data_IF_250775544590
#
_entry.id   IF_250775544590
#
_cell.length_a   1.000
_cell.length_b   1.000
_cell.length_c   1.000
_cell.angle_alpha   90.00
_cell.angle_beta   90.00
_cell.angle_gamma   90.00
#
_symmetry.space_group_name_H-M   'P 1'
#
loop_
_entity.id
_entity.type
_entity.pdbx_description
1 polymer ?
#
# COMPACT_ATOMS: atom_id res chain seq x y z
N UNK A 1 -0.97 22.97 80.73
CA UNK A 1 -2.00 22.47 79.92
C UNK A 1 -1.95 23.02 78.23
N UNK A 2 -0.59 24.32 77.65
CA UNK A 2 -0.37 24.88 76.86
C UNK A 2 0.52 23.43 75.95
N UNK A 3 1.88 23.03 76.12
CA UNK A 3 2.25 21.87 75.78
C UNK A 3 1.57 20.91 75.61
N UNK A 4 0.45 20.17 75.73
CA UNK A 4 -0.43 19.31 74.85
C UNK A 4 -1.00 20.12 73.33
N UNK A 5 -1.68 21.10 74.08
CA UNK A 5 -2.06 22.03 72.53
C UNK A 5 -1.16 21.65 71.91
N UNK A 6 0.18 22.52 72.26
CA UNK A 6 1.36 22.33 70.44
C UNK A 6 1.30 20.62 69.82
N UNK A 7 1.42 19.90 71.03
CA UNK A 7 1.84 18.62 70.92
C UNK A 7 0.64 18.38 69.48
N UNK A 8 -0.59 18.31 69.83
CA UNK A 8 -1.64 18.22 69.07
C UNK A 8 -1.66 18.95 67.80
N UNK A 9 -1.69 20.28 67.96
CA UNK A 9 -1.40 21.06 66.29
C UNK A 9 -0.14 20.41 65.62
N UNK A 10 1.05 20.41 66.24
CA UNK A 10 2.26 19.68 65.84
C UNK A 10 1.41 18.37 64.78
N UNK A 11 0.89 17.07 65.29
CA UNK A 11 0.33 16.15 65.26
C UNK A 11 -0.74 16.44 63.59
N UNK A 12 -1.33 17.38 64.04
CA UNK A 12 -2.36 17.86 63.11
C UNK A 12 -1.47 18.18 61.48
N UNK A 13 -0.70 19.17 61.12
CA UNK A 13 0.25 19.72 60.54
C UNK A 13 0.93 18.63 60.41
N UNK A 14 1.54 17.57 60.69
CA UNK A 14 2.46 16.23 60.35
C UNK A 14 1.34 15.34 59.76
N UNK A 15 0.37 15.17 59.51
CA UNK A 15 -0.98 14.56 59.40
C UNK A 15 -1.20 15.18 58.26
N UNK A 16 -1.43 16.28 57.68
CA UNK A 16 -1.89 17.33 56.51
C UNK A 16 -0.72 16.75 55.46
N UNK A 17 0.74 17.18 55.98
CA UNK A 17 1.57 17.44 54.92
C UNK A 17 2.01 16.43 54.53
N UNK A 18 1.42 14.51 55.47
CA UNK A 18 1.52 13.28 55.00
C UNK A 18 0.58 13.30 54.01
N UNK A 19 -0.80 13.64 53.93
CA UNK A 19 -2.08 14.13 52.90
C UNK A 19 -1.65 14.41 51.89
N UNK A 20 -0.81 15.57 51.81
CA UNK A 20 -0.35 16.64 50.53
C UNK A 20 0.43 16.16 49.52
N UNK A 21 1.24 15.26 50.52
CA UNK A 21 2.44 14.02 49.76
C UNK A 21 1.98 13.19 49.18
N UNK A 22 1.17 12.42 49.80
CA UNK A 22 0.61 10.84 49.33
C UNK A 22 -0.36 11.55 48.19
N UNK A 23 -0.91 12.66 48.00
CA UNK A 23 -1.91 13.08 46.86
C UNK A 23 -0.94 13.46 45.98
N UNK A 24 0.25 13.81 46.41
CA UNK A 24 1.15 14.83 45.27
C UNK A 24 2.05 13.56 44.35
N UNK A 25 2.35 12.21 45.24
CA UNK A 25 2.85 10.85 44.56
C UNK A 25 1.81 10.25 43.77
N UNK A 26 0.44 10.06 44.08
CA UNK A 26 -0.72 9.46 43.55
C UNK A 26 -0.28 10.28 42.00
N UNK A 27 -0.79 11.32 42.12
CA UNK A 27 -0.58 12.68 41.13
C UNK A 27 0.37 12.51 40.12
N UNK A 28 1.82 12.36 40.92
CA UNK A 28 2.75 12.22 40.22
C UNK A 28 3.15 10.49 39.47
N UNK A 29 2.41 9.55 40.21
CA UNK A 29 2.43 8.42 39.29
C UNK A 29 1.59 8.33 38.52
N UNK A 30 0.17 9.10 38.32
CA UNK A 30 -0.79 9.00 37.09
C UNK A 30 0.21 9.84 35.89
N UNK A 31 0.50 11.00 36.19
CA UNK A 31 0.82 11.71 35.44
C UNK A 31 2.06 10.97 34.95
N UNK A 32 3.01 10.57 35.34
CA UNK A 32 4.13 9.57 34.91
C UNK A 32 3.63 8.72 34.19
N UNK A 33 2.73 7.56 34.26
CA UNK A 33 2.05 6.34 33.64
C UNK A 33 1.51 7.18 32.52
N UNK A 34 0.96 8.44 31.96
CA UNK A 34 0.33 8.97 31.28
C UNK A 34 1.30 9.07 30.42
N UNK A 35 2.35 9.82 30.78
CA UNK A 35 3.37 10.57 30.11
C UNK A 35 4.13 9.18 29.20
N UNK A 36 4.65 8.06 30.34
CA UNK A 36 5.06 6.92 29.66
C UNK A 36 3.98 6.45 28.62
N UNK A 37 2.93 6.28 28.77
CA UNK A 37 1.68 5.97 27.79
C UNK A 37 1.93 6.74 26.53
N UNK A 38 1.97 7.82 26.75
CA UNK A 38 1.80 8.43 25.29
C UNK A 38 3.31 8.26 24.38
N UNK A 39 4.30 8.30 25.39
CA UNK A 39 5.67 8.02 25.07
C UNK A 39 5.66 6.62 24.29
N UNK A 40 5.43 5.95 24.59
CA UNK A 40 5.13 4.18 23.80
C UNK A 40 4.33 4.77 22.88
N UNK A 41 3.47 5.14 23.06
CA UNK A 41 2.34 5.10 21.39
C UNK A 41 3.46 5.79 20.68
N UNK A 42 3.95 7.15 20.92
CA UNK A 42 4.41 7.68 19.48
C UNK A 42 5.54 7.37 19.35
N UNK A 43 6.79 6.66 20.09
CA UNK A 43 7.77 5.64 19.50
C UNK A 43 7.29 4.64 18.71
N UNK A 44 5.88 3.92 18.54
CA UNK A 44 5.56 3.04 18.37
C UNK A 44 5.04 3.48 17.08
N UNK A 45 4.43 4.45 16.85
CA UNK A 45 3.82 5.39 15.75
C UNK A 45 4.87 5.95 14.96
N UNK A 46 6.17 6.34 15.29
CA UNK A 46 7.45 6.19 14.87
C UNK A 46 7.85 5.32 14.15
N UNK A 47 7.73 4.40 14.55
CA UNK A 47 8.19 2.90 13.72
C UNK A 47 7.42 2.86 12.61
N UNK A 48 6.34 3.49 12.73
CA UNK A 48 5.49 3.32 11.20
C UNK A 48 5.72 4.00 9.87
N UNK A 49 6.75 5.37 10.60
CA UNK A 49 7.14 6.13 9.72
C UNK A 49 8.59 6.05 9.25
N UNK A 50 8.46 5.40 7.77
CA UNK A 50 10.25 4.53 7.34
C UNK A 50 10.82 5.33 7.24
N UNK A 51 11.15 6.44 7.63
CA UNK A 51 12.26 7.95 7.76
C UNK A 51 12.96 7.96 6.11
N UNK A 52 11.84 7.43 5.15
CA UNK A 52 12.12 7.07 3.96
C UNK A 52 11.67 8.72 3.31
N UNK A 53 12.67 9.64 3.61
CA UNK A 53 12.08 10.71 2.72
C UNK A 53 12.51 10.69 1.01
N UNK A 54 11.21 10.11 0.70
CA UNK A 54 10.91 10.42 -0.68
C UNK A 54 10.76 11.86 -0.92
N UNK A 55 11.51 11.58 -1.74
CA UNK A 55 11.17 13.05 -2.62
C UNK A 55 9.56 12.85 -3.60
N UNK A 56 8.70 14.21 -3.59
CA UNK A 56 7.83 14.04 -4.09
C UNK A 56 8.07 12.82 -5.73
N UNK A 57 6.83 12.70 -5.90
CA UNK A 57 7.06 11.51 -7.49
C UNK A 57 7.19 12.88 -8.37
N UNK A 58 7.97 12.12 -9.78
CA UNK A 58 8.32 13.14 -10.66
C UNK A 58 7.57 13.55 -11.50
N UNK A 59 6.07 12.81 -11.57
CA UNK A 59 5.12 13.07 -12.16
C UNK A 59 4.47 14.47 -11.58
N UNK A 60 4.69 14.54 -10.61
CA UNK A 60 4.24 15.51 -9.24
C UNK A 60 4.45 17.34 -10.15
N UNK A 61 4.38 18.10 -10.21
CA UNK A 61 4.81 19.79 -10.37
C UNK A 61 5.40 20.32 -8.93
N UNK A 62 4.30 19.84 -7.94
CA UNK A 62 4.38 20.41 -6.37
C UNK A 62 4.48 19.17 -5.67
N UNK A 63 4.44 19.65 -4.03
CA UNK A 63 4.51 18.67 -3.05
C UNK A 63 2.45 18.29 -2.77
N UNK A 64 2.00 17.86 -2.46
CA UNK A 64 0.57 17.45 -2.09
C UNK A 64 0.29 17.62 -0.81
N UNK A 65 -0.45 18.44 -0.02
CA UNK A 65 -0.92 18.50 0.73
C UNK A 65 -2.51 17.47 1.06
N UNK A 66 -2.06 16.94 1.94
CA UNK A 66 -3.40 15.59 1.79
C UNK A 66 -4.74 15.63 2.43
N UNK A 67 -4.94 17.10 3.04
CA UNK A 67 -5.79 17.32 3.59
C UNK A 67 -6.86 18.05 2.95
N UNK A 68 -5.72 19.33 1.84
CA UNK A 68 -6.40 19.80 0.82
C UNK A 68 -6.63 19.77 -0.77
N UNK A 69 -6.17 18.85 -1.35
CA UNK A 69 -5.54 18.29 -2.85
C UNK A 69 -5.86 16.75 -2.73
N UNK A 70 -6.45 16.67 -4.11
CA UNK A 70 -6.67 15.11 -4.41
C UNK A 70 -5.06 14.53 -4.24
N UNK A 71 -5.07 13.17 -4.22
CA UNK A 71 -3.52 12.85 -3.76
C UNK A 71 -3.83 11.36 -4.30
N UNK A 72 -2.93 10.32 -4.18
CA UNK A 72 -2.71 9.35 -4.56
C UNK A 72 -2.10 8.02 -3.68
N UNK A 73 -2.05 7.15 -3.25
CA UNK A 73 -1.74 5.99 -2.28
C UNK A 73 -1.58 4.84 -2.85
N UNK A 74 -0.22 3.93 -3.00
CA UNK A 74 -0.06 3.10 -3.22
C UNK A 74 -0.40 1.88 -2.48
N UNK A 75 -1.00 1.04 -2.28
CA UNK A 75 -0.91 0.42 -0.84
C UNK A 75 -1.02 -1.44 -1.86
N UNK A 76 0.11 -1.92 -0.59
CA UNK A 76 1.37 -2.80 -0.98
C UNK A 76 0.78 -4.19 0.18
N UNK A 77 0.52 -5.46 -0.41
CA UNK A 77 0.32 -6.48 0.57
C UNK A 77 1.18 -7.48 0.48
N UNK A 78 2.02 -7.06 1.52
CA UNK A 78 3.37 -8.32 1.24
C UNK A 78 3.43 -9.56 2.06
N UNK A 79 3.45 -10.63 1.52
CA UNK A 79 3.99 -11.92 2.16
C UNK A 79 5.69 -11.96 2.96
N UNK A 80 5.30 -12.09 4.34
CA UNK A 80 7.22 -11.43 4.69
C UNK A 80 7.21 -13.17 5.48
N UNK A 81 6.74 -14.29 5.60
CA UNK A 81 7.08 -15.06 6.27
C UNK A 81 8.62 -16.07 5.71
N UNK A 82 9.36 -15.71 4.56
CA UNK A 82 10.35 -15.98 4.23
C UNK A 82 11.82 -15.15 4.32
N UNK A 83 11.26 -13.77 4.37
CA UNK A 83 12.33 -12.63 4.12
C UNK A 83 12.54 -11.55 5.38
N UNK A 84 11.84 -12.29 6.43
CA UNK A 84 11.60 -11.20 7.68
C UNK A 84 11.28 -9.64 7.33
N UNK A 85 10.18 -9.10 6.85
CA UNK A 85 9.71 -8.35 6.07
C UNK A 85 10.76 -7.40 4.42
N UNK A 86 11.75 -8.12 4.40
CA UNK A 86 12.66 -7.79 3.44
C UNK A 86 12.78 -8.60 2.00
N UNK A 87 12.55 -7.96 0.32
CA UNK A 87 12.71 -8.51 -0.57
C UNK A 87 11.17 -9.62 -1.01
N UNK A 88 10.19 -9.59 -0.18
CA UNK A 88 9.03 -10.22 -0.54
C UNK A 88 8.03 -9.92 -1.72
N UNK A 89 7.42 -10.34 -2.39
CA UNK A 89 6.99 -10.13 -3.56
C UNK A 89 5.41 -8.85 -2.77
N UNK A 90 5.08 -8.36 -4.01
CA UNK A 90 3.35 -8.00 -3.67
C UNK A 90 2.13 -8.80 -3.95
N UNK A 91 1.75 -8.91 -3.14
CA UNK A 91 0.64 -10.51 -3.14
C UNK A 91 -0.69 -9.29 -3.58
N UNK A 92 -0.82 -8.13 -2.70
CA UNK A 92 -2.07 -7.54 -3.16
C UNK A 92 -1.01 -5.86 -3.46
N UNK A 93 -1.58 -5.62 -4.66
CA UNK A 93 -1.16 -4.64 -4.93
C UNK A 93 -2.64 -3.18 -5.35
N UNK A 94 -2.73 -2.64 -4.61
CA UNK A 94 -4.04 -1.34 -5.07
C UNK A 94 -3.73 -0.03 -5.08
N UNK A 95 -4.13 0.05 -6.06
CA UNK A 95 -3.98 2.13 -6.30
C UNK A 95 -5.02 2.48 -5.62
N UNK A 96 -5.07 4.04 -4.77
CA UNK A 96 -6.20 4.82 -4.26
C UNK A 96 -6.13 5.51 -4.62
N UNK A 97 -7.21 6.28 -5.41
CA UNK A 97 -7.38 8.24 -5.10
C UNK A 97 -8.22 9.08 -4.37
N UNK A 98 -7.66 9.67 -3.83
CA UNK A 98 -8.28 10.37 -2.22
C UNK A 98 -9.12 11.85 -3.09
N UNK A 99 -9.38 12.57 -2.90
CA UNK A 99 -10.19 13.42 -3.16
C UNK A 99 -10.94 14.08 -1.66
N UNK A 100 -9.93 14.84 -0.67
CA UNK A 100 -10.55 15.34 0.60
C UNK A 100 -11.68 16.34 0.84
N UNK A 101 -11.79 17.31 0.04
CA UNK A 101 -12.75 18.16 -0.21
C UNK A 101 -14.07 17.96 -0.70
N UNK A 102 -13.81 16.37 -1.71
CA UNK A 102 -15.27 15.93 -1.83
C UNK A 102 -15.16 14.63 -1.19
N UNK A 103 -14.88 14.23 -0.38
CA UNK A 103 -14.89 12.70 -0.02
C UNK A 103 -15.37 11.58 -0.62
N UNK A 104 -13.91 11.92 -1.92
CA UNK A 104 -14.13 10.51 -2.79
C UNK A 104 -13.04 9.85 -3.10
N UNK A 105 -14.02 8.76 -3.17
CA UNK A 105 -12.21 7.49 -2.71
C UNK A 105 -12.68 6.74 -4.10
N UNK A 106 -11.62 6.84 -5.18
CA UNK A 106 -11.43 5.30 -5.72
C UNK A 106 -10.34 4.33 -5.55
N UNK A 107 -10.93 3.06 -5.73
CA UNK A 107 -9.51 2.22 -5.55
C UNK A 107 -9.94 1.21 -6.58
N UNK A 108 -8.30 0.80 -7.16
CA UNK A 108 -8.36 0.29 -7.82
C UNK A 108 -7.49 -0.92 -7.60
N UNK A 109 -7.45 -2.42 -8.28
CA UNK A 109 -6.67 -3.60 -8.02
C UNK A 109 -5.95 -3.84 -9.12
N UNK A 110 -4.90 -3.83 -8.96
CA UNK A 110 -3.86 -3.74 -9.76
C UNK A 110 -3.39 -5.51 -9.79
N UNK A 111 -3.49 -6.15 -10.79
CA UNK A 111 -3.54 -7.61 -10.82
C UNK A 111 -1.46 -7.82 -10.92
N UNK A 112 -1.06 -8.67 -9.51
CA UNK A 112 0.16 -8.86 -9.37
C UNK A 112 1.10 -9.68 -10.45
N UNK A 113 0.13 -10.33 -11.19
CA UNK A 113 0.73 -11.30 -12.29
C UNK A 113 1.15 -9.76 -13.52
N UNK A 114 0.31 -9.18 -13.69
CA UNK A 114 0.28 -7.99 -14.64
C UNK A 114 1.98 -7.76 -15.20
N UNK A 115 1.82 -7.71 -16.46
CA UNK A 115 3.13 -7.90 -17.40
C UNK A 115 3.71 -6.64 -17.79
N UNK A 116 4.75 -6.01 -17.11
CA UNK A 116 4.64 -4.64 -17.38
C UNK A 116 6.83 -4.49 -17.57
N UNK A 117 7.26 -3.66 -18.00
CA UNK A 117 8.66 -3.15 -17.81
C UNK A 117 8.70 -2.33 -16.12
N UNK A 118 9.52 -3.47 -15.73
CA UNK A 118 10.47 -2.98 -14.83
C UNK A 118 11.01 -2.17 -14.67
N UNK A 119 10.90 -0.99 -13.40
CA UNK A 119 11.35 0.12 -13.89
C UNK A 119 13.24 -0.09 -12.80
N UNK A 120 14.11 0.27 -13.85
CA UNK A 120 15.81 0.02 -13.52
C UNK A 120 16.17 -1.57 -13.83
N UNK A 121 15.43 -2.27 -14.32
CA UNK A 121 15.45 -3.05 -14.72
C UNK A 121 15.74 -3.63 -16.50
N UNK A 122 16.37 -4.11 -17.61
CA UNK A 122 16.02 -4.16 -18.67
C UNK A 122 15.39 -5.30 -19.32
N UNK A 123 13.88 -5.72 -18.34
CA UNK A 123 12.79 -6.92 -18.85
C UNK A 123 11.56 -6.34 -18.34
N UNK A 124 10.73 -6.91 -18.96
CA UNK A 124 9.25 -7.00 -18.47
C UNK A 124 9.08 -8.29 -17.24
N UNK A 125 8.80 -7.96 -16.49
CA UNK A 125 7.88 -9.26 -15.82
C UNK A 125 6.93 -9.01 -14.83
N UNK A 126 6.48 -10.21 -14.14
CA UNK A 126 5.45 -9.29 -13.07
C UNK A 126 5.42 -8.48 -12.10
N UNK A 127 4.26 -7.13 -12.27
CA UNK A 127 4.55 -6.32 -11.41
C UNK A 127 4.91 -6.30 -9.71
N UNK A 128 4.27 -7.92 -9.24
CA UNK A 128 4.33 -7.71 -8.46
C UNK A 128 6.23 -8.36 -7.59
N UNK A 129 7.48 -8.67 -8.68
CA UNK A 129 8.52 -8.97 -8.77
C UNK A 129 9.08 -7.63 -8.40
N UNK A 130 9.08 -6.53 -8.60
CA UNK A 130 9.07 -4.91 -8.82
C UNK A 130 9.86 -5.10 -7.37
N UNK A 131 9.10 -5.02 -6.21
CA UNK A 131 9.26 -4.92 -4.88
C UNK A 131 10.39 -5.83 -4.26
N UNK A 132 10.44 -6.77 -5.19
CA UNK A 132 11.39 -8.11 -4.36
C UNK A 132 12.96 -7.53 -5.43
N UNK A 133 12.73 -7.30 -6.27
CA UNK A 133 13.80 -6.59 -7.15
C UNK A 133 14.61 -5.36 -6.48
N UNK A 134 13.74 -4.12 -6.09
CA UNK A 134 14.04 -3.06 -5.20
C UNK A 134 13.35 -2.26 -4.58
N UNK A 135 12.82 -2.98 -3.45
CA UNK A 135 11.86 -2.63 -2.58
C UNK A 135 10.74 -1.82 -2.97
N UNK A 136 10.26 -1.06 -2.03
CA UNK A 136 9.09 0.09 -2.46
C UNK A 136 9.23 0.83 -3.12
N UNK A 137 10.54 1.16 -3.45
CA UNK A 137 10.84 2.66 -4.23
C UNK A 137 10.80 2.29 -6.21
N UNK A 138 11.34 1.03 -6.48
CA UNK A 138 11.11 0.10 -7.10
C UNK A 138 9.45 0.05 -7.68
N UNK A 139 8.96 -0.56 -6.54
CA UNK A 139 7.72 -0.95 -7.22
C UNK A 139 6.79 0.15 -6.99
N UNK A 140 6.94 1.52 -6.49
CA UNK A 140 6.34 2.52 -6.94
C UNK A 140 6.53 2.74 -8.33
N UNK A 141 8.24 3.07 -8.26
CA UNK A 141 8.26 3.47 -10.10
C UNK A 141 7.91 2.52 -11.11
N UNK A 142 7.79 1.31 -10.42
CA UNK A 142 7.64 0.67 -11.92
C UNK A 142 5.63 1.08 -11.92
N UNK A 143 4.70 1.00 -10.85
CA UNK A 143 3.63 1.33 -11.23
C UNK A 143 3.31 2.44 -11.72
N UNK A 144 4.16 4.08 -11.13
CA UNK A 144 4.03 5.16 -12.12
C UNK A 144 4.35 5.30 -13.58
N UNK A 145 5.43 4.20 -14.20
CA UNK A 145 5.65 3.97 -15.33
C UNK A 145 4.44 3.10 -15.84
N UNK A 146 4.06 2.22 -15.83
CA UNK A 146 2.80 1.76 -16.15
C UNK A 146 1.80 2.34 -15.95
N UNK A 147 1.28 3.05 -15.19
CA UNK A 147 -0.16 4.03 -15.37
C UNK A 147 -0.23 5.47 -15.49
N UNK A 148 1.54 5.96 -15.94
CA UNK A 148 2.16 7.27 -15.98
C UNK A 148 0.88 8.11 -15.15
N UNK A 149 0.53 7.79 -14.03
CA UNK A 149 0.02 8.43 -12.78
C UNK A 149 0.96 8.92 -11.77
N UNK A 150 0.83 9.65 -10.61
CA UNK A 150 2.14 9.79 -9.57
C UNK A 150 1.37 9.23 -8.84
N UNK A 151 2.25 8.53 -7.88
CA UNK A 151 2.10 7.99 -6.56
C UNK A 151 2.90 8.80 -5.53
N UNK A 152 1.79 9.35 -4.99
CA UNK A 152 2.04 10.63 -3.97
C UNK A 152 2.62 9.82 -2.60
N UNK A 153 1.85 8.86 -1.83
CA UNK A 153 1.90 7.90 -0.78
C UNK A 153 1.81 6.40 -1.20
N UNK A 154 2.77 5.75 0.29
CA UNK A 154 2.37 4.51 -0.06
C UNK A 154 2.19 3.88 1.09
N UNK A 155 1.67 2.55 1.13
CA UNK A 155 1.44 1.68 2.49
C UNK A 155 1.57 0.93 2.83
N UNK A 156 2.49 0.27 3.00
CA UNK A 156 3.18 -1.53 3.38
C UNK A 156 2.58 -2.27 4.51
N UNK A 157 2.02 -3.36 4.04
CA UNK A 157 1.56 -4.07 5.03
C UNK A 157 1.78 -5.26 4.87
N UNK A 158 2.88 -5.97 5.98
CA UNK A 158 2.81 -7.30 5.86
C UNK A 158 0.98 -8.36 6.63
N UNK A 159 1.34 -9.52 6.59
CA UNK A 159 0.63 -10.59 7.08
C UNK A 159 0.01 -10.15 8.58
N UNK A 160 0.75 -10.22 9.12
CA UNK A 160 0.92 -9.87 10.45
C UNK A 160 0.48 -8.39 10.89
N UNK A 161 0.55 -7.52 10.09
CA UNK A 161 -0.16 -6.35 10.74
C UNK A 161 -1.64 -6.07 10.03
N UNK A 162 -1.44 -6.85 8.84
CA UNK A 162 -3.29 -7.10 8.53
C UNK A 162 -4.27 -7.87 9.09
N UNK A 163 -3.78 -8.73 10.08
CA UNK A 163 -4.21 -9.14 11.04
C UNK A 163 -4.63 -8.68 12.29
N UNK A 164 -3.16 -7.96 12.45
CA UNK A 164 -3.97 -6.96 13.97
C UNK A 164 -4.41 -5.78 13.57
N UNK A 165 -4.43 -5.33 12.72
CA UNK A 165 -5.26 -4.44 12.09
C UNK A 165 -6.96 -5.11 12.56
N UNK A 166 -7.22 -5.77 12.03
CA UNK A 166 -8.55 -6.67 12.00
C UNK A 166 -9.30 -6.69 13.46
N UNK A 167 -8.07 -7.55 14.05
CA UNK A 167 -8.17 -7.82 15.07
C UNK A 167 -8.24 -6.60 16.33
N UNK A 168 -7.63 -5.43 16.25
CA UNK A 168 -7.67 -3.88 17.15
C UNK A 168 -9.44 -3.16 16.81
N UNK A 169 -9.49 -3.27 15.76
CA UNK A 169 -10.85 -3.05 15.14
C UNK A 169 -11.93 -4.05 15.86
N UNK A 170 -11.78 -4.88 16.17
CA UNK A 170 -12.60 -6.00 16.99
C UNK A 170 -13.50 -6.63 15.91
N UNK A 171 -12.57 -7.23 14.50
CA UNK A 171 -13.15 -7.99 13.74
C UNK A 171 -13.78 -7.24 12.51
N UNK A 172 -14.49 -7.67 11.58
CA UNK A 172 -14.97 -7.12 10.50
C UNK A 172 -15.74 -8.00 9.75
N UNK A 173 -17.34 -7.99 9.53
CA UNK A 173 -18.59 -8.00 8.86
C UNK A 173 -18.17 -7.97 7.44
N UNK A 174 -18.49 -9.17 6.76
CA UNK A 174 -18.36 -9.35 5.40
C UNK A 174 -19.64 -10.22 4.83
N UNK A 175 -19.65 -9.89 3.51
CA UNK A 175 -20.95 -10.47 2.64
C UNK A 175 -20.45 -12.01 1.93
N UNK A 176 -20.08 -13.14 2.32
CA UNK A 176 -19.91 -13.83 1.72
C UNK A 176 -20.17 -14.30 0.71
N UNK A 177 -19.57 -14.46 -0.57
CA UNK A 177 -19.95 -14.47 -1.94
C UNK A 177 -20.97 -16.19 -2.44
N UNK A 178 -20.01 -16.99 -1.73
CA UNK A 178 -20.35 -18.87 -1.94
C UNK A 178 -19.89 -19.12 -0.46
N UNK A 179 -20.31 -20.41 -0.83
CA UNK A 179 -19.10 -21.77 0.18
C UNK A 179 -18.10 -21.77 -0.24
N UNK A 180 -16.81 -21.95 0.43
CA UNK A 180 -15.60 -21.98 0.53
C UNK A 180 -14.39 -22.16 1.45
N UNK A 181 -13.25 -22.61 1.03
CA UNK A 181 -12.64 -22.58 2.34
C UNK A 181 -11.09 -22.60 1.68
N UNK A 182 -10.58 -22.08 3.11
CA UNK A 182 -8.59 -21.47 2.62
C UNK A 182 -7.92 -22.39 3.92
N UNK A 183 -6.72 -22.59 3.34
CA UNK A 183 -5.95 -22.72 4.46
C UNK A 183 -5.37 -21.51 5.83
N UNK A 184 -5.24 -21.76 6.71
CA UNK A 184 -4.83 -21.11 7.73
C UNK A 184 -3.52 -20.79 7.56
N UNK A 185 -2.61 -19.53 7.90
CA UNK A 185 -1.77 -19.19 7.62
C UNK A 185 -0.66 -19.19 8.75
N UNK A 186 -1.10 -19.76 10.19
CA UNK A 186 -0.39 -20.10 11.21
C UNK A 186 -0.29 -21.57 11.21
N UNK A 187 -1.72 -22.46 10.59
CA UNK A 187 -1.33 -23.62 10.39
C UNK A 187 -2.25 -24.16 9.24
N UNK A 188 -1.07 -25.07 8.53
CA UNK A 188 -1.09 -25.63 7.31
C UNK A 188 -2.53 -26.18 7.08
N UNK A 189 -2.67 -27.09 7.89
CA UNK A 189 -3.63 -28.26 8.24
C UNK A 189 -4.91 -27.57 8.53
N UNK A 190 -5.00 -26.76 9.34
CA UNK A 190 -6.66 -26.21 9.62
C UNK A 190 -6.99 -25.36 8.47
N UNK A 191 -8.42 -25.95 7.94
CA UNK A 191 -9.22 -25.24 6.96
C UNK A 191 -10.10 -24.20 7.88
N UNK A 192 -9.75 -23.53 7.40
CA UNK A 192 -11.25 -22.15 7.63
C UNK A 192 -12.41 -22.11 6.76
N UNK A 193 -13.53 -22.23 6.82
CA UNK A 193 -14.54 -22.53 6.33
C UNK A 193 -15.68 -21.49 5.90
N UNK A 194 -15.92 -20.67 4.98
CA UNK A 194 -16.76 -19.81 4.69
C UNK A 194 -18.18 -20.25 4.35
N UNK A 195 -19.45 -19.69 4.97
CA UNK A 195 -20.30 -20.21 4.29
C UNK A 195 -21.08 -18.87 3.83
N UNK A 196 -22.04 -18.76 2.55
CA UNK A 196 -22.57 -18.03 2.05
C UNK A 196 -23.13 -17.23 3.13
N UNK A 197 -23.23 -15.70 2.64
CA UNK A 197 -23.86 -14.86 3.71
C UNK A 197 -23.03 -14.13 4.62
N UNK A 198 -23.49 -13.42 5.49
CA UNK A 198 -23.06 -12.48 6.49
C UNK A 198 -22.73 -13.06 7.23
N UNK A 199 -20.86 -12.58 7.64
CA UNK A 199 -20.49 -13.34 8.49
C UNK A 199 -19.47 -12.38 9.13
N UNK A 200 -18.85 -12.58 10.34
CA UNK A 200 -17.59 -12.18 11.67
C UNK A 200 -16.65 -12.51 10.85
N UNK A 201 -15.49 -12.03 10.65
CA UNK A 201 -14.35 -12.30 10.93
C UNK A 201 -13.01 -11.97 11.48
N UNK A 202 -12.30 -12.68 12.43
CA UNK A 202 -11.56 -12.52 13.10
C UNK A 202 -10.01 -12.05 12.23
N UNK A 203 -8.99 -11.77 12.45
CA UNK A 203 -7.52 -11.52 11.81
C UNK A 203 -7.59 -12.47 10.84
N UNK A 204 -7.62 -13.48 11.51
CA UNK A 204 -7.02 -14.97 10.95
C UNK A 204 -7.87 -15.45 9.82
N UNK A 205 -8.87 -15.32 9.91
CA UNK A 205 -10.37 -15.41 8.94
C UNK A 205 -10.21 -14.79 7.88
N UNK A 206 -10.11 -13.24 8.51
CA UNK A 206 -9.74 -12.27 7.17
C UNK A 206 -8.90 -12.76 6.27
N UNK A 207 -7.72 -12.37 6.55
CA UNK A 207 -6.76 -13.61 5.67
C UNK A 207 -6.81 -14.58 5.05
N UNK A 208 -7.40 -15.35 5.29
CA UNK A 208 -8.09 -16.55 4.99
C UNK A 208 -9.00 -15.99 3.93
N UNK A 209 -9.77 -15.23 4.06
CA UNK A 209 -10.87 -14.74 3.10
C UNK A 209 -10.41 -13.90 1.94
N UNK A 210 -9.47 -13.28 2.13
CA UNK A 210 -8.51 -12.68 0.70
C UNK A 210 -7.64 -12.96 -0.05
N UNK A 211 -6.80 -14.02 0.51
CA UNK A 211 -6.14 -15.09 0.23
C UNK A 211 -6.86 -16.35 -0.80
N UNK A 212 -8.08 -16.39 -0.89
CA UNK A 212 -8.66 -17.81 -1.51
C UNK A 212 -8.86 -17.39 -2.71
N UNK A 213 -8.09 -17.76 -3.86
CA UNK A 213 -8.36 -18.21 -5.16
C UNK A 213 -8.29 -19.00 -6.01
N UNK A 214 -8.35 -20.30 -5.58
CA UNK A 214 -8.20 -21.62 -6.28
C UNK A 214 -9.83 -22.16 -6.64
N UNK A 215 -10.99 -21.62 -5.82
CA UNK A 215 -12.29 -21.95 -5.98
C UNK A 215 -12.82 -20.63 -6.47
N UNK A 216 -12.76 -19.50 -6.23
CA UNK A 216 -13.44 -18.88 -6.79
C UNK A 216 -13.74 -18.63 -8.39
N UNK A 217 -14.77 -18.92 -8.72
CA UNK A 217 -15.25 -19.05 -10.53
C UNK A 217 -14.62 -17.64 -10.99
N UNK A 218 -14.50 -16.20 -10.32
CA UNK A 218 -14.04 -15.03 -11.28
C UNK A 218 -12.79 -15.32 -10.99
N UNK A 219 -11.79 -16.53 -10.23
CA UNK A 219 -10.30 -16.40 -10.14
C UNK A 219 -9.40 -14.66 -9.24
N UNK A 220 -8.78 -13.94 -9.92
CA UNK A 220 -8.24 -13.54 -9.37
C UNK A 220 -8.98 -12.44 -9.23
N UNK A 221 -10.18 -11.83 -9.47
CA UNK A 221 -11.05 -10.76 -10.25
C UNK A 221 -11.84 -10.42 -8.87
N UNK A 222 -12.36 -12.15 -8.25
CA UNK A 222 -13.09 -12.62 -7.47
C UNK A 222 -12.17 -12.32 -6.23
N UNK A 223 -10.76 -12.97 -5.64
CA UNK A 223 -10.22 -12.48 -5.21
C UNK A 223 -9.82 -10.73 -4.91
N UNK A 224 -9.96 -9.70 -5.74
CA UNK A 224 -9.71 -8.51 -5.94
C UNK A 224 -10.71 -7.60 -5.17
N UNK A 225 -11.79 -8.33 -5.33
CA UNK A 225 -13.13 -7.99 -4.95
C UNK A 225 -13.60 -8.20 -3.59
N UNK A 226 -13.00 -9.57 -2.73
CA UNK A 226 -12.94 -9.83 -1.09
C UNK A 226 -12.27 -8.64 -0.54
N UNK A 227 -11.17 -8.26 -1.24
CA UNK A 227 -10.19 -7.86 -0.79
C UNK A 227 -10.31 -6.08 -0.63
N UNK A 228 -11.25 -5.65 -1.80
CA UNK A 228 -11.77 -4.47 -1.69
C UNK A 228 -13.09 -4.42 -0.74
N UNK A 229 -13.95 -5.06 -0.53
CA UNK A 229 -14.83 -5.81 0.47
C UNK A 229 -14.47 -5.21 1.81
N UNK A 230 -13.40 -6.47 1.78
CA UNK A 230 -12.51 -6.25 3.52
C UNK A 230 -11.82 -5.12 3.97
N UNK A 231 -11.57 -4.41 3.01
CA UNK A 231 -10.89 -2.39 3.08
C UNK A 231 -11.93 -1.77 3.51
N UNK A 232 -12.99 -2.12 3.01
CA UNK A 232 -14.44 -1.33 3.16
C UNK A 232 -15.29 -1.45 4.36
N UNK A 233 -14.90 -2.43 4.60
CA UNK A 233 -15.47 -3.31 6.33
C UNK A 233 -14.65 -2.78 7.14
N UNK A 234 -13.12 -2.42 7.04
CA UNK A 234 -12.24 -2.23 7.94
C UNK A 234 -12.46 -0.64 8.41
N UNK A 235 -12.67 0.50 7.27
CA UNK A 235 -12.94 1.48 7.13
C UNK A 235 -14.45 1.98 7.55
N UNK A 236 -15.23 1.02 7.56
CA UNK A 236 -16.44 1.30 8.29
C UNK A 236 -16.29 1.01 9.82
N UNK A 237 -15.48 0.00 10.42
CA UNK A 237 -15.24 -0.38 12.03
C UNK A 237 -14.49 1.18 12.29
N UNK A 238 -13.43 1.59 10.88
CA UNK A 238 -12.92 2.49 12.35
C UNK A 238 -13.67 3.95 12.30
N UNK A 239 -14.75 4.12 11.51
CA UNK A 239 -15.42 5.05 11.86
C UNK A 239 -16.64 5.01 12.73
N UNK A 240 -16.70 3.84 13.75
CA UNK A 240 -17.48 3.81 14.70
C UNK A 240 -16.98 4.17 15.98
N UNK A 241 -17.96 4.88 16.86
CA UNK A 241 -17.09 5.29 18.16
C UNK A 241 -16.32 4.06 18.73
N UNK A 242 -16.97 3.10 18.76
CA UNK A 242 -16.29 2.03 19.39
C UNK A 242 -14.82 2.00 19.48
N UNK A 243 -14.36 2.21 18.08
CA UNK A 243 -12.81 2.14 18.04
C UNK A 243 -11.94 3.23 18.66
N UNK A 244 -12.93 4.07 19.05
CA UNK A 244 -11.93 5.65 19.34
C UNK A 244 -11.17 5.14 21.25
N UNK A 245 -11.72 3.38 21.31
CA UNK A 245 -11.48 3.10 23.00
C UNK A 245 -10.25 2.08 22.26
N UNK A 246 -10.06 1.60 21.08
CA UNK A 246 -9.04 1.14 20.75
C UNK A 246 -8.35 1.35 20.16
N UNK A 247 -7.56 2.61 20.24
CA UNK A 247 -6.47 3.23 19.42
C UNK A 247 -5.54 2.34 19.95
N UNK A 248 -4.91 1.74 21.08
CA UNK A 248 -3.77 1.50 21.96
C UNK A 248 -3.49 0.36 20.94
N UNK A 249 -4.22 -0.71 20.84
CA UNK A 249 -3.64 -1.67 20.04
C UNK A 249 -3.85 -1.27 18.91
N UNK A 250 -4.23 -0.73 18.04
CA UNK A 250 -4.26 -0.49 16.82
C UNK A 250 -2.42 0.27 16.71
N UNK A 251 -1.97 1.36 17.54
CA UNK A 251 -1.38 1.72 17.88
C UNK A 251 0.05 1.13 17.75
N UNK A 252 -0.21 -0.02 18.36
CA UNK A 252 0.79 -1.22 18.64
C UNK A 252 1.52 -1.96 17.65
N UNK A 253 0.50 -2.47 16.42
CA UNK A 253 0.26 -3.55 15.68
C UNK A 253 0.43 -2.10 14.35
N UNK A 254 0.12 -1.08 14.18
CA UNK A 254 0.48 -0.47 13.06
C UNK A 254 1.79 0.31 12.76
N UNK A 255 2.31 0.55 14.25
CA UNK A 255 3.97 0.77 14.03
C UNK A 255 5.07 -0.49 14.19
N UNK A 256 4.49 -1.54 13.92
CA UNK A 256 5.30 -2.66 13.76
C UNK A 256 5.27 -3.69 12.27
N UNK A 257 4.40 -3.31 11.80
CA UNK A 257 4.26 -4.20 10.97
C UNK A 257 3.49 -3.24 9.46
N UNK A 258 3.30 -1.97 9.71
CA UNK A 258 2.96 -1.33 8.52
C UNK A 258 4.08 -0.08 8.29
N UNK A 259 4.48 0.02 7.16
CA UNK A 259 5.48 0.82 6.42
C UNK A 259 4.64 2.24 6.01
N UNK A 260 4.94 3.38 6.00
CA UNK A 260 4.06 4.41 4.90
C UNK A 260 5.21 5.84 5.48
N UNK A 261 5.19 6.77 4.14
CA UNK A 261 5.88 8.11 4.16
C UNK A 261 4.64 9.08 4.30
N UNK A 262 3.61 8.61 4.92
CA UNK A 262 2.50 9.25 5.35
C UNK A 262 2.74 9.90 7.05
N UNK A 263 3.30 11.27 6.85
CA UNK A 263 3.59 11.75 8.56
C UNK A 263 2.15 11.50 9.31
N UNK A 264 2.92 10.96 10.67
CA UNK A 264 1.36 11.05 11.62
C UNK A 264 0.32 11.61 11.68
N UNK A 265 0.80 13.07 11.72
CA UNK A 265 0.08 14.41 12.04
C UNK A 265 -0.83 14.72 10.93
N UNK A 266 -0.45 13.98 9.67
CA UNK A 266 -0.89 14.08 8.36
C UNK A 266 -1.94 12.79 8.20
N UNK A 267 -1.79 11.79 8.56
CA UNK A 267 -2.38 11.12 8.54
C UNK A 267 -3.84 11.14 9.93
N UNK A 268 -3.73 11.54 11.20
CA UNK A 268 -4.80 12.15 11.54
C UNK A 268 -5.83 13.51 11.31
N UNK A 269 -4.54 13.86 10.50
CA UNK A 269 -5.86 15.16 9.85
C UNK A 269 -6.21 14.55 8.72
N UNK A 270 -6.22 13.69 7.69
CA UNK A 270 -7.03 13.29 7.33
C UNK A 270 -8.11 12.13 7.26
N UNK A 271 -7.64 11.23 8.53
CA UNK A 271 -9.10 10.54 9.55
C UNK A 271 -9.91 12.02 9.70
N UNK A 272 -9.90 12.94 10.80
CA UNK A 272 -10.39 13.81 10.74
C UNK A 272 -11.41 14.44 9.47
N UNK A 273 -10.54 14.93 8.71
CA UNK A 273 -10.94 15.18 7.38
C UNK A 273 -11.89 14.39 6.77
N UNK A 274 -11.95 13.07 6.92
CA UNK A 274 -12.77 11.87 6.26
C UNK A 274 -13.85 11.59 7.44
N UNK A 275 -14.07 12.14 8.25
CA UNK A 275 -14.81 11.79 9.46
C UNK A 275 -16.26 11.93 8.50
N UNK A 276 -17.36 10.64 8.43
CA UNK A 276 -18.56 10.79 8.16
C UNK A 276 -18.61 10.04 6.54
N UNK A 277 -17.28 9.68 5.83
CA UNK A 277 -17.20 9.65 5.12
C UNK A 277 -18.15 8.24 5.32
N UNK A 278 -18.41 7.71 3.71
CA UNK A 278 -19.46 6.40 3.56
C UNK A 278 -18.44 5.40 2.90
N UNK A 279 -17.99 4.02 3.47
CA UNK A 279 -17.26 3.68 3.09
C UNK A 279 -17.76 2.82 1.44
N UNK A 280 -19.13 2.80 1.17
CA UNK A 280 -19.90 2.21 0.43
C UNK A 280 -19.93 3.18 -1.06
N UNK A 281 -19.67 3.74 -0.84
CA UNK A 281 -19.16 5.07 -1.92
C UNK A 281 -17.73 5.21 -2.65
N UNK A 282 -17.59 4.38 -2.14
CA UNK A 282 -15.83 4.04 -2.58
C UNK A 282 -16.02 3.60 -4.37
N UNK A 283 -15.75 4.26 -5.47
CA UNK A 283 -15.55 4.26 -6.45
C UNK A 283 -14.30 2.90 -7.00
N UNK A 284 -14.97 1.54 -7.62
CA UNK A 284 -14.44 0.68 -8.18
C UNK A 284 -13.57 1.13 -9.66
N UNK A 285 -12.53 1.00 -9.10
CA UNK A 285 -11.65 1.19 -11.35
C UNK A 285 -11.12 -0.27 -11.42
N UNK A 286 -11.90 -0.61 -12.18
CA UNK A 286 -11.03 -2.16 -13.35
C UNK A 286 -10.04 -2.05 -14.28
N UNK A 287 -8.70 -2.46 -13.99
CA UNK A 287 -7.58 -2.36 -15.28
C UNK A 287 -8.41 -3.63 -16.03
N UNK A 288 -8.57 -3.55 -16.98
CA UNK A 288 -9.17 -4.84 -17.91
C UNK A 288 -7.69 -5.31 -18.58
N UNK A 289 -7.37 -6.44 -18.79
CA UNK A 289 -6.36 -7.20 -19.64
C UNK A 289 -7.01 -9.03 -19.61
N UNK A 290 -6.26 -9.25 -20.20
CA UNK A 290 -6.39 -10.84 -20.44
C UNK A 290 -5.52 -11.67 -19.72
N UNK A 291 -5.79 -13.30 -20.01
CA UNK A 291 -4.81 -14.15 -18.84
C UNK A 291 -3.98 -14.72 -19.84
N UNK A 292 -2.97 -14.80 -19.96
CA UNK A 292 -1.97 -15.51 -20.89
C UNK A 292 -0.94 -16.42 -20.27
N UNK A 293 -0.22 -17.43 -21.21
CA UNK A 293 0.78 -17.98 -20.59
C UNK A 293 2.26 -18.15 -22.15
N UNK A 294 2.75 -17.05 -21.38
CA UNK A 294 4.27 -16.80 -22.36
C UNK A 294 5.64 -17.67 -21.76
N UNK A 295 6.16 -18.72 -22.30
CA UNK A 295 7.12 -19.30 -22.12
C UNK A 295 6.80 -20.42 -20.58
N UNK A 296 5.56 -20.82 -20.57
CA UNK A 296 4.90 -21.64 -19.63
C UNK A 296 4.52 -21.11 -18.46
N UNK A 297 4.73 -19.43 -18.42
CA UNK A 297 4.66 -18.40 -16.97
C UNK A 297 3.63 -18.08 -17.45
N UNK A 298 2.30 -17.90 -16.43
CA UNK A 298 1.08 -17.21 -16.88
C UNK A 298 1.29 -15.88 -16.17
N UNK A 299 0.88 -15.15 -17.06
CA UNK A 299 0.76 -13.34 -16.71
C UNK A 299 -0.41 -12.79 -17.32
N UNK A 300 -1.06 -11.88 -16.48
CA UNK A 300 -2.00 -10.73 -17.02
C UNK A 300 -1.37 -9.76 -17.97
N UNK A 301 -2.06 -9.84 -18.99
CA UNK A 301 -1.62 -8.46 -19.93
C UNK A 301 -2.73 -7.22 -19.91
N UNK A 302 -2.55 -6.40 -19.43
CA UNK A 302 -3.03 -4.78 -19.10
C UNK A 302 -3.15 -4.75 -21.19
N UNK A 303 -4.77 -4.55 -21.17
CA UNK A 303 -5.45 -3.92 -22.09
C UNK A 303 -4.62 -2.46 -22.30
N UNK A 304 -3.86 -2.11 -23.25
CA UNK A 304 -3.72 -0.60 -23.52
C UNK A 304 -5.02 0.56 -23.33
N UNK A 305 -5.69 0.27 -23.82
CA UNK A 305 -7.19 1.19 -23.63
C UNK A 305 -7.45 0.97 -22.20
N UNK A 306 -7.62 -0.16 -21.75
CA UNK A 306 -8.09 -0.27 -20.25
C UNK A 306 -7.01 0.86 -19.60
N UNK A 307 -5.97 0.96 -19.92
CA UNK A 307 -5.03 1.19 -19.18
C UNK A 307 -5.04 3.23 -19.18
N UNK A 308 -5.14 3.39 -20.41
CA UNK A 308 -5.37 4.41 -20.35
C UNK A 308 -6.71 4.76 -20.17
N UNK A 309 -7.69 4.26 -20.03
CA UNK A 309 -9.01 4.47 -19.54
C UNK A 309 -9.02 4.80 -17.76
N UNK A 310 -8.47 4.15 -17.07
CA UNK A 310 -8.43 4.03 -16.05
C UNK A 310 -7.20 5.34 -15.60
N UNK A 311 -6.20 5.57 -16.24
CA UNK A 311 -5.31 6.89 -15.99
C UNK A 311 -6.11 8.05 -16.55
N UNK A 312 -7.11 8.38 -17.47
CA UNK A 312 -8.10 9.42 -17.30
C UNK A 312 -9.09 9.29 -16.34
N UNK A 313 -9.26 8.10 -15.60
CA UNK A 313 -10.63 8.85 -14.28
C UNK A 313 -9.57 8.85 -12.96
N UNK A 314 -8.30 8.67 -13.10
CA UNK A 314 -7.00 8.99 -12.14
C UNK A 314 -6.95 10.48 -12.54
N UNK A 315 -6.90 10.85 -13.55
CA UNK A 315 -6.18 12.45 -13.83
C UNK A 315 -7.37 13.54 -14.05
N UNK A 316 -8.69 13.28 -14.27
CA UNK A 316 -9.44 13.87 -13.69
C UNK A 316 -9.93 13.68 -12.18
N UNK A 317 -9.94 12.72 -11.41
CA UNK A 317 -9.69 12.96 -10.17
C UNK A 317 -8.75 14.03 -9.50
N UNK A 318 -7.71 13.69 -9.97
CA UNK A 318 -6.53 15.12 -9.48
C UNK A 318 -6.89 16.03 -9.65
N UNK A 319 -7.70 16.37 -10.79
CA UNK A 319 -7.49 17.92 -11.11
C UNK A 319 -6.51 18.27 -11.81
N UNK A 320 -4.92 17.87 -12.35
CA UNK A 320 -3.74 17.89 -13.45
C UNK A 320 -3.84 16.78 -14.02
N UNK A 321 -3.31 16.75 -15.10
CA UNK A 321 -2.98 15.88 -16.82
C UNK A 321 -1.27 15.49 -15.37
N UNK A 322 -1.17 14.45 -15.44
CA UNK A 322 0.42 13.77 -14.77
C UNK A 322 1.39 14.42 -16.59
N UNK A 323 2.46 14.50 -15.68
CA UNK A 323 3.42 14.83 -16.91
C UNK A 323 3.95 13.40 -17.05
N UNK A 324 4.05 13.39 -18.73
CA UNK A 324 4.85 12.63 -19.73
C UNK A 324 6.06 12.14 -18.95
N UNK A 325 6.82 11.31 -18.39
CA UNK A 325 8.02 10.73 -17.86
C UNK A 325 8.96 11.75 -18.89
N UNK A 326 9.65 12.73 -18.79
CA UNK A 326 10.95 12.57 -20.14
C UNK A 326 11.73 11.14 -19.78
N UNK A 327 11.84 11.10 -21.11
CA UNK A 327 13.20 9.45 -21.07
C UNK A 327 14.16 10.58 -20.97
N UNK A 328 15.25 10.33 -19.88
CA UNK A 328 16.32 10.72 -19.72
C UNK A 328 17.66 11.04 -20.79
N UNK A 329 17.35 10.14 -21.67
CA UNK A 329 18.45 9.44 -22.79
C UNK A 329 17.83 10.56 -24.11
N UNK A 330 17.34 11.61 -24.03
CA UNK A 330 16.77 12.85 -25.37
C UNK A 330 17.76 13.64 -24.84
N UNK A 331 19.37 14.23 -25.37
CA UNK A 331 19.59 15.35 -25.36
C UNK A 331 19.19 15.79 -25.73
N UNK A 332 18.66 17.02 -25.46
CA UNK A 332 18.11 18.02 -26.24
C UNK A 332 19.50 18.70 -26.90
N UNK A 333 19.66 18.80 -28.62
CA UNK A 333 20.65 19.77 -28.87
C UNK A 333 19.89 20.83 -28.94
N UNK A 334 20.07 22.19 -28.03
CA UNK A 334 19.71 23.54 -28.57
C UNK A 334 20.34 24.21 -29.78
N UNK A 335 19.99 24.38 -30.80
CA UNK A 335 20.49 25.12 -31.76
C UNK A 335 19.45 26.06 -32.56
N UNK A 336 19.45 27.04 -32.37
CA UNK A 336 19.24 28.20 -32.96
C UNK A 336 18.58 27.96 -34.14
N UNK A 337 17.19 28.73 -34.14
CA UNK A 337 16.53 29.13 -35.89
C UNK A 337 17.22 30.30 -36.33
N UNK A 338 18.21 30.01 -37.39
CA UNK A 338 17.94 31.31 -38.69
C UNK A 338 18.57 30.69 -39.74
N UNK A 339 17.90 30.69 -40.69
CA UNK A 339 18.48 31.15 -42.06
C UNK A 339 17.58 30.54 -42.92
N UNK A 340 16.94 30.88 -44.01
CA UNK A 340 16.66 30.57 -45.34
C UNK A 340 17.19 30.24 -46.19
N UNK A 341 16.85 29.39 -46.86
CA UNK A 341 17.26 29.70 -48.23
C UNK A 341 17.13 28.04 -49.20
N UNK A 342 16.02 28.07 -50.31
CA UNK A 342 15.89 26.90 -51.58
C UNK A 342 17.20 26.41 -51.74
N UNK A 343 16.62 25.47 -52.01
CA UNK A 343 16.96 24.48 -53.43
C UNK A 343 16.96 22.87 -53.60
N UNK A 344 16.47 22.86 -55.32
CA UNK A 344 15.86 21.71 -56.09
C UNK A 344 16.73 20.78 -55.97
N UNK A 345 16.07 19.69 -55.67
CA UNK A 345 15.85 18.29 -56.76
C UNK A 345 17.79 17.73 -57.29
N UNK A 346 18.18 16.30 -56.79
CA UNK A 346 17.93 14.91 -57.47
C UNK A 346 17.56 13.92 -56.85
N UNK A 347 17.34 13.41 -57.86
CA UNK A 347 16.77 11.66 -57.92
C UNK A 347 18.15 10.72 -58.28
N UNK A 348 18.67 10.03 -57.69
CA UNK A 348 19.40 9.07 -58.01
C UNK A 348 19.08 8.12 -57.27
N UNK A 349 18.65 6.90 -57.81
CA UNK A 349 18.08 5.45 -57.55
C UNK A 349 19.65 4.17 -57.96
N UNK A 350 19.81 3.69 -56.92
CA UNK A 350 20.63 2.98 -56.89
C UNK A 350 20.30 0.99 -56.23
N UNK A 351 19.55 0.04 -56.97
CA UNK A 351 19.65 -0.94 -56.27
C UNK A 351 20.57 -2.19 -56.10
N UNK A 352 20.92 -2.58 -54.93
CA UNK A 352 21.58 -3.71 -54.87
C UNK A 352 22.22 -3.83 -53.86
N UNK A 353 21.16 -4.72 -52.85
CA UNK A 353 22.02 -5.53 -51.72
C UNK A 353 21.56 -6.90 -51.02
N UNK A 354 21.65 -7.77 -51.31
CA UNK A 354 21.03 -8.88 -50.83
C UNK A 354 20.92 -9.29 -49.44
N UNK A 355 20.19 -10.16 -48.62
CA UNK A 355 20.32 -9.88 -46.90
C UNK A 355 21.34 -11.24 -46.55
N UNK A 356 21.93 -10.94 -45.96
CA UNK A 356 22.71 -11.96 -45.63
C UNK A 356 22.36 -12.57 -43.85
N UNK A 357 22.16 -14.26 -44.06
CA UNK A 357 21.49 -14.93 -43.11
C UNK A 357 22.40 -14.88 -41.42
N UNK A 358 21.31 -14.39 -40.39
CA UNK A 358 22.05 -14.59 -38.80
C UNK A 358 22.72 -15.97 -38.82
N UNK A 359 23.71 -16.08 -37.60
CA UNK A 359 24.58 -17.19 -37.28
C UNK A 359 23.93 -17.99 -36.27
N UNK A 360 23.96 -19.25 -36.70
CA UNK A 360 23.03 -20.50 -35.55
C UNK A 360 23.15 -20.60 -34.14
N UNK A 361 22.03 -20.31 -33.31
CA UNK A 361 22.11 -20.20 -31.79
C UNK A 361 22.88 -21.51 -31.55
N UNK A 362 23.51 -21.42 -30.41
CA UNK A 362 24.30 -22.49 -29.87
C UNK A 362 23.75 -22.95 -28.48
N UNK A 363 23.10 -23.91 -28.43
CA UNK A 363 22.77 -24.79 -27.24
C UNK A 363 23.38 -25.00 -26.28
N UNK A 364 23.12 -24.01 -25.06
CA UNK A 364 23.87 -23.89 -23.96
C UNK A 364 22.69 -24.61 -22.97
N UNK A 365 21.75 -24.75 -23.19
CA UNK A 365 20.91 -24.38 -22.23
C UNK A 365 19.92 -25.97 -22.19
N UNK A 366 20.49 -26.93 -22.55
CA UNK A 366 19.76 -28.63 -23.05
C UNK A 366 21.25 -29.21 -22.26
N UNK A 367 22.29 -28.80 -22.12
CA UNK A 367 23.59 -29.93 -20.99
C UNK A 367 22.99 -29.77 -19.52
N UNK A 368 22.31 -28.44 -19.06
CA UNK A 368 22.51 -28.09 -17.90
C UNK A 368 21.15 -28.93 -16.91
N UNK A 369 20.28 -29.33 -17.78
CA UNK A 369 19.21 -30.47 -17.17
C UNK A 369 19.36 -31.34 -17.18
N UNK A 370 20.36 -31.89 -18.05
CA UNK A 370 20.73 -33.43 -17.75
C UNK A 370 22.08 -34.06 -16.53
N UNK A 371 22.45 -32.51 -15.62
CA UNK A 371 23.61 -32.97 -15.30
C UNK A 371 22.80 -32.96 -13.34
N UNK A 372 21.64 -32.71 -13.37
CA UNK A 372 21.01 -32.45 -11.95
C UNK A 372 19.69 -33.57 -11.76
N UNK A 373 19.64 -34.66 -12.22
CA UNK A 373 18.50 -35.91 -11.87
C UNK A 373 19.51 -37.00 -11.96
N UNK A 374 20.03 -37.13 -10.72
CA UNK A 374 20.61 -38.15 -9.70
C UNK A 374 20.53 -37.57 -8.38
#
# INVERSE_FOLDING_TARGET
>A
MEERYHHLQNRRIKKKRRRKLFYFFIFAFLFGSVGVYILNSYTSLMGMYSGFSREKSDLRTKDVEITKQPFTILIMGIEDYATDGQNGRTDSLMFATVNPKTQRISLMSIPRDSRVPIVGKDKEDKINAAHAYGGEQMAIKTVEGFLKVPVDHYIKIDFQGFKGIVDAVGGVTVDVPFDFWERSDVDYYKKIQFKQGQQDLNGEEALAYVRMRKQDPNGDYGRAARQRQLLAAVAQKLNSASTVFKIKDLTAVVGKYIKTDIPISDGLALYNKLSGFDPSTIQTLKLEGEDKKIGGIYYFLPDPIGVETVRNEIEKELGEKAKTPTNPNTKTDSSNPDSNSNEKAKKETNPNKTPTEPPPSTNAHAEWIMRNQE
#
